data_IF_188561618342
#
_entry.id   IF_188561618342
#
_cell.length_a   1.000
_cell.length_b   1.000
_cell.length_c   1.000
_cell.angle_alpha   90.00
_cell.angle_beta   90.00
_cell.angle_gamma   90.00
#
_symmetry.space_group_name_H-M   'P 1'
#
loop_
_entity.id
_entity.type
_entity.pdbx_description
1 polymer ?
#
# COMPACT_ATOMS: atom_id res chain seq x y z
N UNK A 1 -24.35 4.67 -82.43
CA UNK A 1 -24.92 4.32 -81.52
C UNK A 1 -24.74 3.18 -80.87
N UNK A 2 -24.04 1.73 -81.10
CA UNK A 2 -23.03 1.00 -80.11
C UNK A 2 -21.39 1.16 -79.80
N UNK A 3 -20.98 2.41 -80.27
CA UNK A 3 -19.57 2.83 -79.98
C UNK A 3 -18.68 4.16 -79.23
N UNK A 4 -20.10 4.75 -79.44
CA UNK A 4 -20.50 5.89 -78.67
C UNK A 4 -20.46 5.94 -77.61
N UNK A 5 -21.38 5.03 -77.02
CA UNK A 5 -22.12 4.36 -75.75
C UNK A 5 -20.68 3.20 -74.67
N UNK A 6 -19.65 3.13 -75.75
CA UNK A 6 -18.14 2.88 -75.11
C UNK A 6 -17.34 3.69 -74.47
N UNK A 7 -17.54 4.56 -75.39
CA UNK A 7 -16.06 6.02 -74.95
C UNK A 7 -17.00 6.43 -73.80
N UNK A 8 -18.15 6.91 -73.75
CA UNK A 8 -18.21 7.95 -72.58
C UNK A 8 -18.48 7.39 -71.48
N UNK A 9 -18.38 5.36 -71.51
CA UNK A 9 -18.36 4.63 -69.96
C UNK A 9 -16.92 5.02 -69.82
N UNK A 10 -15.97 4.59 -70.68
CA UNK A 10 -15.01 4.86 -70.69
C UNK A 10 -13.97 5.89 -69.69
N UNK A 11 -14.28 7.46 -70.56
CA UNK A 11 -14.28 8.69 -69.77
C UNK A 11 -14.55 8.70 -68.52
N UNK A 12 -16.00 8.27 -68.14
CA UNK A 12 -16.50 7.71 -66.78
C UNK A 12 -15.68 7.51 -65.73
N UNK A 13 -15.11 5.94 -66.01
CA UNK A 13 -14.59 5.05 -65.56
C UNK A 13 -13.03 6.04 -65.16
N UNK A 14 -12.16 6.54 -65.98
CA UNK A 14 -10.72 7.52 -65.82
C UNK A 14 -11.27 8.53 -64.93
N UNK A 15 -12.78 9.05 -64.58
CA UNK A 15 -12.62 10.03 -64.14
C UNK A 15 -12.84 9.91 -62.33
N UNK A 16 -14.04 8.62 -62.59
CA UNK A 16 -13.85 7.88 -61.34
C UNK A 16 -12.43 7.67 -60.79
N UNK A 17 -11.22 7.20 -61.52
CA UNK A 17 -10.10 6.35 -60.72
C UNK A 17 -9.24 7.74 -60.63
N UNK A 18 -9.61 8.91 -61.24
CA UNK A 18 -8.66 9.87 -61.09
C UNK A 18 -9.18 10.91 -59.60
N UNK A 19 -10.15 11.07 -59.80
CA UNK A 19 -11.41 11.09 -58.06
C UNK A 19 -10.70 10.59 -57.27
N UNK A 20 -10.80 8.99 -57.27
CA UNK A 20 -10.27 8.07 -56.11
C UNK A 20 -8.74 8.40 -55.99
N UNK A 21 -7.71 8.61 -56.89
CA UNK A 21 -6.47 9.06 -56.56
C UNK A 21 -6.31 10.12 -55.18
N UNK A 22 -6.77 11.46 -56.03
CA UNK A 22 -6.86 12.69 -55.46
C UNK A 22 -7.06 12.45 -53.97
N UNK A 23 -8.92 11.73 -53.78
CA UNK A 23 -9.17 11.81 -52.41
C UNK A 23 -8.41 10.92 -51.86
N UNK A 24 -7.49 9.87 -52.38
CA UNK A 24 -6.47 8.61 -51.57
C UNK A 24 -5.15 9.44 -50.99
N UNK A 25 -4.54 10.52 -52.01
CA UNK A 25 -3.49 11.08 -51.88
C UNK A 25 -4.19 12.53 -50.85
N UNK A 26 -5.08 13.08 -50.79
CA UNK A 26 -5.89 13.75 -49.22
C UNK A 26 -6.23 12.77 -48.03
N UNK A 27 -6.20 11.79 -48.40
CA UNK A 27 -6.05 10.50 -47.17
C UNK A 27 -4.83 10.48 -46.52
N UNK A 28 -3.67 10.09 -47.33
CA UNK A 28 -2.82 10.19 -46.94
C UNK A 28 -1.87 11.06 -45.96
N UNK A 29 -2.82 12.29 -46.28
CA UNK A 29 -1.64 13.18 -45.60
C UNK A 29 -2.34 13.69 -43.77
N UNK A 30 -3.61 12.90 -43.73
CA UNK A 30 -4.19 12.73 -42.70
C UNK A 30 -3.27 11.59 -41.72
N UNK A 31 -1.75 11.15 -41.88
CA UNK A 31 -1.02 10.15 -41.45
C UNK A 31 -0.16 10.72 -39.97
N UNK A 32 -0.37 10.73 -38.65
CA UNK A 32 0.17 10.77 -37.42
C UNK A 32 -0.68 11.41 -36.59
N UNK A 33 -1.49 11.33 -36.31
CA UNK A 33 -2.63 11.03 -34.56
C UNK A 33 -2.61 10.33 -33.98
N UNK A 34 -1.66 10.18 -33.16
CA UNK A 34 -1.57 9.08 -31.79
C UNK A 34 -2.64 8.08 -31.58
N UNK A 35 -2.93 7.35 -31.69
CA UNK A 35 -4.04 6.45 -31.26
C UNK A 35 -4.69 6.99 -29.71
N UNK A 36 -3.67 7.12 -28.70
CA UNK A 36 -3.92 6.97 -27.46
C UNK A 36 -4.59 8.40 -27.08
N UNK A 37 -4.66 9.22 -27.99
CA UNK A 37 -5.17 10.56 -27.90
C UNK A 37 -6.34 10.73 -28.46
N UNK A 38 -6.80 9.68 -29.12
CA UNK A 38 -8.04 9.79 -29.91
C UNK A 38 -9.40 9.23 -28.79
N UNK A 39 -8.68 8.72 -28.00
CA UNK A 39 -9.68 7.87 -26.38
C UNK A 39 -9.89 9.19 -25.62
N UNK A 40 -9.50 10.32 -25.85
CA UNK A 40 -9.57 11.15 -25.14
C UNK A 40 -10.30 12.47 -25.98
N UNK A 41 -10.30 12.16 -27.21
CA UNK A 41 -11.41 12.98 -28.10
C UNK A 41 -12.68 12.23 -28.63
N UNK A 42 -13.96 12.96 -28.86
CA UNK A 42 -15.08 12.89 -29.07
C UNK A 42 -15.10 13.97 -30.32
N UNK A 43 -16.79 13.51 -31.22
CA UNK A 43 -16.90 14.10 -32.21
C UNK A 43 -17.16 15.69 -32.07
N UNK A 44 -17.47 15.90 -30.83
CA UNK A 44 -17.84 17.33 -30.69
C UNK A 44 -16.55 18.00 -29.71
N UNK A 45 -15.84 17.20 -28.98
CA UNK A 45 -14.45 17.83 -28.17
C UNK A 45 -13.44 17.05 -28.22
N UNK A 46 -12.51 18.14 -28.25
CA UNK A 46 -10.91 17.96 -28.77
C UNK A 46 -9.89 18.16 -27.07
N UNK A 47 -10.93 18.98 -25.80
CA UNK A 47 -10.17 19.50 -24.41
C UNK A 47 -10.50 18.90 -24.04
N UNK A 48 -9.71 18.97 -22.49
CA UNK A 48 -10.20 18.40 -21.26
C UNK A 48 -10.32 19.70 -20.45
N UNK A 49 -10.22 19.39 -19.40
CA UNK A 49 -10.66 20.48 -18.11
C UNK A 49 -9.30 20.91 -17.34
N UNK A 50 -8.84 21.60 -17.29
CA UNK A 50 -7.64 21.50 -15.79
C UNK A 50 -8.29 21.95 -14.50
N UNK A 51 -7.89 21.77 -13.39
CA UNK A 51 -8.04 21.97 -11.86
C UNK A 51 -9.38 23.54 -11.96
N UNK A 52 -8.65 24.38 -12.85
CA UNK A 52 -9.31 26.39 -12.78
C UNK A 52 -10.38 25.99 -13.54
N UNK A 53 -10.53 24.82 -14.63
CA UNK A 53 -11.99 24.74 -15.33
C UNK A 53 -11.38 24.90 -16.70
N UNK A 54 -10.04 25.65 -16.74
CA UNK A 54 -9.56 26.00 -18.13
C UNK A 54 -9.56 24.96 -19.33
N UNK A 55 -10.12 24.89 -20.33
CA UNK A 55 -9.85 24.01 -21.11
C UNK A 55 -8.34 24.06 -21.57
N UNK A 56 -8.09 22.75 -21.99
CA UNK A 56 -6.47 22.44 -22.44
C UNK A 56 -6.92 21.28 -23.88
N UNK A 57 -6.12 21.29 -24.62
CA UNK A 57 -6.17 20.63 -25.87
C UNK A 57 -5.57 19.06 -25.81
N UNK A 58 -6.24 18.52 -26.28
CA UNK A 58 -6.30 17.23 -25.72
C UNK A 58 -4.22 17.20 -26.93
N UNK A 59 -4.49 17.68 -28.16
CA UNK A 59 -3.05 17.26 -28.70
C UNK A 59 -2.00 18.01 -28.24
N UNK A 60 -2.11 18.80 -26.76
CA UNK A 60 -1.36 19.27 -25.89
C UNK A 60 -0.60 18.15 -25.19
N UNK A 61 -1.00 17.20 -24.90
CA UNK A 61 -0.55 15.94 -24.24
C UNK A 61 -0.28 14.58 -25.49
N UNK A 62 0.44 15.17 -26.54
CA UNK A 62 1.00 14.24 -27.35
C UNK A 62 2.21 13.92 -26.95
N UNK A 63 3.22 12.63 -27.32
CA UNK A 63 4.23 12.35 -26.98
C UNK A 63 4.63 11.85 -25.64
N UNK A 64 3.68 12.23 -24.54
CA UNK A 64 3.50 11.91 -23.09
C UNK A 64 3.19 10.41 -22.99
N UNK A 65 3.35 10.09 -21.45
CA UNK A 65 2.90 8.93 -20.91
C UNK A 65 1.65 9.70 -20.06
N UNK A 66 0.30 8.77 -20.33
CA UNK A 66 -1.09 9.35 -19.97
C UNK A 66 -1.53 8.51 -18.73
N UNK A 67 -1.62 8.86 -17.84
CA UNK A 67 -2.75 7.97 -16.37
C UNK A 67 -4.04 8.37 -16.49
N UNK A 68 -4.63 7.54 -17.57
CA UNK A 68 -6.26 7.61 -16.93
C UNK A 68 -6.51 7.12 -15.64
N UNK A 69 -7.16 7.96 -14.52
CA UNK A 69 -7.47 7.97 -13.15
C UNK A 69 -8.89 7.47 -12.84
N UNK A 70 -9.59 6.52 -12.66
CA UNK A 70 -11.07 6.33 -12.53
C UNK A 70 -11.09 6.16 -11.26
N UNK A 71 -11.97 7.18 -10.93
CA UNK A 71 -12.18 7.75 -9.18
C UNK A 71 -13.48 8.38 -8.63
N UNK A 72 -13.70 8.42 -7.35
CA UNK A 72 -14.89 9.38 -7.17
C UNK A 72 -14.55 10.04 -5.46
N UNK A 73 -15.36 10.96 -5.08
CA UNK A 73 -15.02 11.62 -3.94
C UNK A 73 -15.73 10.97 -3.21
N UNK A 74 -17.01 9.94 -3.35
CA UNK A 74 -17.67 9.47 -2.08
C UNK A 74 -16.89 8.04 -1.50
N UNK A 75 -15.95 7.76 -2.23
CA UNK A 75 -15.01 6.38 -1.92
C UNK A 75 -14.03 7.01 -0.91
N UNK A 76 -13.82 5.85 0.35
CA UNK A 76 -12.47 6.74 0.77
C UNK A 76 -11.42 5.98 0.78
N UNK A 77 -11.16 4.73 -0.16
CA UNK A 77 -10.01 4.28 -0.95
C UNK A 77 -9.25 5.15 -2.11
N UNK A 78 -10.19 5.63 -2.98
CA UNK A 78 -10.54 6.67 -3.67
C UNK A 78 -9.61 8.09 -3.39
N UNK A 79 -9.86 8.53 -2.03
CA UNK A 79 -9.51 9.62 -1.13
C UNK A 79 -7.80 9.49 -0.93
N UNK A 80 -7.63 8.21 -0.35
CA UNK A 80 -6.38 7.87 0.38
C UNK A 80 -5.50 7.47 -0.96
N UNK A 81 -5.73 7.17 -2.18
CA UNK A 81 -4.98 6.76 -3.33
C UNK A 81 -4.49 8.14 -3.79
N UNK A 82 -5.73 9.00 -3.88
CA UNK A 82 -5.26 10.63 -4.63
C UNK A 82 -4.19 11.45 -4.37
N UNK A 83 -3.69 11.06 -2.50
CA UNK A 83 -2.67 11.58 -1.78
C UNK A 83 -1.65 11.10 -2.35
N UNK A 84 -1.62 9.81 -2.69
CA UNK A 84 -0.58 9.19 -3.16
C UNK A 84 0.01 9.14 -4.24
N UNK A 85 -0.95 9.35 -5.25
CA UNK A 85 -0.64 9.48 -6.56
C UNK A 85 -0.43 11.47 -7.33
N UNK A 86 -0.69 12.18 -5.84
CA UNK A 86 -0.32 13.68 -6.01
C UNK A 86 1.23 13.62 -5.73
N UNK A 87 1.42 13.05 -4.63
CA UNK A 87 2.77 12.65 -4.54
C UNK A 87 3.91 12.51 -5.38
N UNK A 88 3.36 11.25 -6.64
CA UNK A 88 4.10 10.73 -7.20
C UNK A 88 3.84 11.40 -8.68
N UNK A 89 2.80 12.40 -9.04
CA UNK A 89 2.88 13.04 -10.29
C UNK A 89 4.03 14.44 -10.02
N UNK A 90 3.90 14.84 -8.86
CA UNK A 90 4.62 16.09 -8.58
C UNK A 90 6.09 15.76 -8.66
N UNK A 91 6.29 14.81 -8.29
CA UNK A 91 7.85 14.11 -8.49
C UNK A 91 8.48 14.26 -9.87
N UNK A 92 7.19 13.25 -10.36
CA UNK A 92 7.36 13.04 -11.66
C UNK A 92 7.66 14.57 -12.81
N UNK A 93 6.54 15.33 -12.50
CA UNK A 93 7.03 16.32 -13.60
C UNK A 93 8.10 16.84 -12.99
N UNK A 94 8.37 17.41 -11.93
CA UNK A 94 9.39 18.71 -11.53
C UNK A 94 10.99 17.33 -12.11
N UNK A 95 10.85 15.67 -12.14
CA UNK A 95 11.95 15.47 -12.93
C UNK A 95 12.13 15.13 -14.64
N UNK A 96 11.17 15.26 -14.97
CA UNK A 96 11.21 14.82 -16.38
C UNK A 96 10.62 15.78 -17.08
N UNK A 97 10.26 17.27 -16.83
CA UNK A 97 9.71 18.17 -17.70
C UNK A 97 8.59 18.06 -18.11
N UNK A 98 7.65 17.56 -17.52
CA UNK A 98 5.68 17.25 -17.90
C UNK A 98 6.08 16.13 -19.06
N UNK A 99 6.69 14.93 -19.03
CA UNK A 99 6.46 14.02 -19.67
C UNK A 99 5.51 13.26 -19.33
N UNK A 100 4.84 13.27 -18.19
CA UNK A 100 3.84 12.31 -17.46
C UNK A 100 2.13 13.47 -17.48
N UNK A 101 1.24 13.20 -17.88
CA UNK A 101 0.20 14.10 -17.81
C UNK A 101 -1.10 12.74 -17.14
N UNK A 102 -2.04 13.01 -15.98
CA UNK A 102 -2.83 12.49 -15.38
C UNK A 102 -4.65 13.31 -16.08
N UNK A 103 -5.50 11.88 -16.65
CA UNK A 103 -6.46 12.39 -16.99
C UNK A 103 -7.75 11.84 -16.04
N UNK A 104 -8.46 12.51 -15.08
CA UNK A 104 -9.74 12.30 -14.13
C UNK A 104 -10.80 11.72 -15.23
N UNK A 105 -11.02 10.50 -14.65
CA UNK A 105 -12.44 9.81 -15.15
C UNK A 105 -12.88 10.22 -14.49
N UNK A 106 -14.46 10.87 -14.21
CA UNK A 106 -15.35 10.61 -13.05
C UNK A 106 -16.15 9.80 -12.77
N UNK A 107 -16.10 9.23 -11.73
CA UNK A 107 -17.75 8.17 -11.14
C UNK A 107 -18.21 9.04 -10.16
N UNK A 108 -18.25 10.38 -10.58
CA UNK A 108 -18.90 10.83 -8.85
C UNK A 108 -20.65 11.09 -9.61
N UNK A 109 -21.34 10.84 -9.23
CA UNK A 109 -23.17 11.27 -9.25
C UNK A 109 -23.17 13.05 -9.67
N UNK A 110 -22.52 13.34 -9.42
CA UNK A 110 -23.24 14.75 -9.25
C UNK A 110 -22.17 16.35 -9.58
N UNK A 111 -22.32 17.10 -9.92
CA UNK A 111 -21.35 17.87 -10.70
C UNK A 111 -20.53 18.50 -9.15
N UNK A 112 -21.18 18.70 -8.13
CA UNK A 112 -20.50 19.64 -6.64
C UNK A 112 -19.25 18.31 -6.53
N UNK A 113 -19.94 17.43 -6.24
CA UNK A 113 -18.99 16.18 -6.01
C UNK A 113 -17.60 16.38 -6.79
N UNK A 114 -17.88 16.51 -8.08
CA UNK A 114 -16.86 16.34 -9.02
C UNK A 114 -16.09 17.47 -9.08
N UNK A 115 -16.19 18.76 -8.87
CA UNK A 115 -15.91 19.77 -9.12
C UNK A 115 -15.10 20.16 -7.41
N UNK A 116 -15.51 19.37 -6.33
CA UNK A 116 -15.24 19.70 -5.06
C UNK A 116 -14.20 18.51 -4.84
N UNK A 117 -14.00 17.20 -5.61
CA UNK A 117 -12.67 16.49 -5.62
C UNK A 117 -11.69 16.80 -6.58
N UNK A 118 -11.76 17.23 -8.16
CA UNK A 118 -11.22 17.31 -8.73
C UNK A 118 -10.32 18.73 -8.22
N UNK A 119 -10.55 19.46 -7.63
CA UNK A 119 -10.09 20.95 -7.07
C UNK A 119 -8.62 20.40 -6.04
N UNK A 120 -8.62 19.51 -6.01
CA UNK A 120 -7.76 18.74 -4.75
C UNK A 120 -6.74 18.26 -5.79
N UNK A 121 -7.19 18.09 -7.16
CA UNK A 121 -5.89 17.34 -8.15
C UNK A 121 -5.22 18.87 -9.06
N UNK A 122 -4.18 18.01 -8.99
CA UNK A 122 -3.17 18.68 -10.04
C UNK A 122 -3.01 18.73 -11.16
N UNK A 123 -4.46 17.14 -11.88
CA UNK A 123 -4.16 17.05 -13.22
C UNK A 123 -5.59 17.47 -14.02
N UNK A 124 -5.19 16.97 -15.40
CA UNK A 124 -6.63 17.04 -16.25
C UNK A 124 -7.83 16.35 -15.98
N UNK A 125 -9.56 16.89 -16.33
CA UNK A 125 -10.35 15.79 -16.29
C UNK A 125 -11.37 15.98 -17.70
N UNK A 126 -11.61 14.43 -18.04
CA UNK A 126 -12.60 14.63 -18.68
C UNK A 126 -13.82 15.64 -18.41
N UNK A 127 -14.78 16.20 -19.19
CA UNK A 127 -15.82 17.30 -18.31
C UNK A 127 -16.82 16.34 -18.11
N UNK A 128 -17.19 16.75 -17.02
CA UNK A 128 -18.27 15.99 -16.30
C UNK A 128 -19.64 15.13 -17.13
N UNK A 129 -20.10 16.54 -17.71
CA UNK A 129 -20.60 16.25 -18.47
C UNK A 129 -20.76 15.25 -19.91
N UNK A 130 -19.52 14.59 -20.14
CA UNK A 130 -19.17 14.01 -21.08
C UNK A 130 -19.67 12.39 -20.72
N UNK A 131 -20.61 12.17 -20.52
CA UNK A 131 -21.21 10.54 -19.71
C UNK A 131 -20.51 10.00 -20.81
N UNK A 132 -20.51 9.96 -22.38
CA UNK A 132 -20.37 9.09 -23.57
C UNK A 132 -19.03 8.68 -23.48
N UNK A 133 -17.84 9.82 -23.12
CA UNK A 133 -16.42 9.18 -23.11
C UNK A 133 -15.89 8.24 -21.63
N UNK A 134 -16.59 9.04 -20.97
CA UNK A 134 -16.30 8.38 -19.73
C UNK A 134 -17.15 6.84 -19.47
N UNK A 135 -18.13 6.52 -20.50
CA UNK A 135 -18.84 4.96 -20.07
C UNK A 135 -18.09 4.68 -21.25
N UNK A 136 -17.62 5.14 -22.92
CA UNK A 136 -16.56 4.41 -23.76
C UNK A 136 -15.05 3.76 -23.31
N UNK A 137 -14.48 4.42 -22.03
CA UNK A 137 -13.45 4.64 -21.74
C UNK A 137 -13.47 3.39 -20.87
N UNK A 138 -14.50 3.69 -20.17
CA UNK A 138 -14.74 2.33 -18.40
C UNK A 138 -14.95 0.98 -19.29
N UNK A 139 -15.98 0.93 -20.35
CA UNK A 139 -15.56 -0.73 -21.13
C UNK A 139 -14.48 -1.13 -21.77
N UNK A 140 -14.23 0.42 -22.44
CA UNK A 140 -12.60 -0.03 -23.14
C UNK A 140 -11.89 -0.85 -22.25
N UNK A 141 -11.33 -0.21 -21.18
CA UNK A 141 -10.72 -0.87 -20.37
C UNK A 141 -11.23 -1.95 -19.43
N UNK A 142 -12.70 -2.25 -19.60
CA UNK A 142 -13.15 -3.14 -18.46
C UNK A 142 -12.48 -2.53 -17.43
N UNK A 143 -13.04 -1.89 -16.67
CA UNK A 143 -12.63 -1.15 -14.84
C UNK A 143 -14.00 -1.50 -14.26
N UNK A 144 -13.77 -2.68 -13.77
CA UNK A 144 -14.19 -3.51 -12.53
C UNK A 144 -14.48 -2.97 -11.04
N UNK A 145 -13.95 -1.77 -11.30
CA UNK A 145 -13.79 -1.15 -9.90
C UNK A 145 -12.96 0.19 -9.70
N UNK A 146 -12.82 0.72 -8.56
CA UNK A 146 -12.10 2.07 -8.32
C UNK A 146 -11.42 2.28 -6.66
N UNK A 147 -10.47 2.94 -6.71
CA UNK A 147 -9.57 3.53 -7.31
C UNK A 147 -8.78 3.03 -8.73
N UNK A 148 -8.64 2.98 -9.92
CA UNK A 148 -8.05 2.29 -11.05
C UNK A 148 -7.54 3.58 -11.79
N UNK A 149 -5.98 3.17 -12.55
CA UNK A 149 -5.29 4.18 -13.09
C UNK A 149 -4.34 3.23 -14.24
N UNK A 150 -4.77 3.50 -15.21
CA UNK A 150 -4.13 2.91 -16.60
C UNK A 150 -3.67 3.92 -16.60
N UNK A 151 -2.43 3.46 -17.32
CA UNK A 151 -1.26 4.03 -17.99
C UNK A 151 -0.67 3.85 -19.55
N UNK A 152 -0.69 4.83 -20.55
CA UNK A 152 -0.85 4.57 -22.01
C UNK A 152 0.42 5.24 -22.24
N UNK A 153 1.17 4.72 -22.90
CA UNK A 153 2.74 4.78 -23.31
C UNK A 153 2.77 5.63 -24.59
N UNK A 154 3.46 6.80 -24.93
CA UNK A 154 3.34 7.56 -26.09
C UNK A 154 3.31 6.65 -27.31
N UNK A 155 2.84 6.97 -28.25
CA UNK A 155 2.73 6.32 -29.70
C UNK A 155 3.15 4.93 -29.91
N UNK A 156 2.92 4.05 -29.44
CA UNK A 156 2.60 2.44 -29.36
C UNK A 156 0.96 1.76 -29.60
N UNK A 157 0.97 0.94 -30.74
CA UNK A 157 -0.16 0.96 -31.20
C UNK A 157 -0.96 -0.70 -31.34
N UNK A 158 -0.07 -1.06 -30.49
CA UNK A 158 -0.76 -3.09 -30.23
C UNK A 158 -0.98 -2.35 -28.08
N UNK A 159 -1.49 -3.90 -27.85
CA UNK A 159 -2.13 -3.94 -26.44
C UNK A 159 -0.81 -3.83 -25.29
N UNK A 160 0.03 -4.24 -25.80
CA UNK A 160 1.52 -3.46 -24.63
C UNK A 160 1.60 -2.37 -24.61
N UNK A 161 0.58 -1.37 -24.96
CA UNK A 161 0.97 0.31 -24.78
C UNK A 161 -0.09 0.64 -23.84
N UNK A 162 -0.29 -0.15 -22.87
CA UNK A 162 -1.70 -0.01 -22.21
C UNK A 162 -0.97 -0.64 -20.63
N UNK A 163 -0.77 -0.47 -19.61
CA UNK A 163 -0.51 -0.82 -18.75
C UNK A 163 -1.87 -0.19 -17.44
N UNK A 164 -2.18 -1.99 -17.26
CA UNK A 164 -3.62 -1.72 -16.10
C UNK A 164 -3.41 -1.90 -14.79
N UNK A 165 -1.96 -2.06 -14.31
CA UNK A 165 -1.78 -1.86 -12.77
C UNK A 165 -1.79 -0.69 -11.87
N UNK A 166 -1.71 0.10 -12.46
CA UNK A 166 -1.06 1.69 -12.18
C UNK A 166 -0.71 2.02 -10.85
N UNK A 167 -2.36 1.89 -10.13
CA UNK A 167 -2.24 1.69 -8.52
C UNK A 167 -1.13 1.11 -8.05
N UNK A 168 -1.45 -0.35 -8.35
CA UNK A 168 -0.33 -0.98 -7.42
C UNK A 168 1.26 -0.40 -8.03
N UNK A 169 1.82 -0.48 -8.92
CA UNK A 169 2.89 0.38 -9.48
C UNK A 169 2.93 1.62 -8.82
N UNK A 170 2.47 2.18 -8.17
CA UNK A 170 2.60 3.73 -7.69
C UNK A 170 2.28 3.46 -6.36
N UNK A 171 1.89 3.21 -5.69
CA UNK A 171 1.78 2.64 -3.99
C UNK A 171 3.01 1.61 -3.90
N UNK A 172 3.97 0.83 -4.76
CA UNK A 172 5.27 0.08 -4.50
C UNK A 172 6.10 0.86 -4.92
N UNK A 173 5.93 1.22 -5.87
CA UNK A 173 7.21 2.27 -6.45
C UNK A 173 7.56 3.77 -6.35
N UNK A 174 6.28 4.25 -6.64
CA UNK A 174 5.65 5.72 -6.70
C UNK A 174 6.10 6.25 -8.01
N UNK A 175 7.19 7.29 -7.94
CA UNK A 175 7.60 8.32 -9.04
C UNK A 175 8.78 7.66 -9.61
N UNK A 176 8.95 6.35 -9.18
CA UNK A 176 10.09 5.86 -9.58
C UNK A 176 9.97 4.76 -10.01
N UNK A 177 8.75 4.51 -10.97
CA UNK A 177 8.04 3.86 -11.50
C UNK A 177 8.17 4.37 -13.27
N UNK A 178 8.22 5.93 -13.21
CA UNK A 178 8.49 6.47 -14.31
C UNK A 178 9.57 5.76 -14.91
N UNK A 179 9.53 5.29 -17.11
CA UNK A 179 8.34 5.72 -17.33
C UNK A 179 7.14 4.81 -17.73
N UNK A 180 6.95 3.75 -16.73
CA UNK A 180 6.21 2.68 -16.63
C UNK A 180 6.42 2.14 -17.97
N UNK A 181 7.38 1.62 -18.06
CA UNK A 181 7.57 0.48 -19.02
C UNK A 181 8.24 -0.23 -18.60
N UNK A 182 7.37 -1.36 -18.91
CA UNK A 182 8.05 -3.05 -18.70
C UNK A 182 9.49 -2.94 -18.31
N UNK A 183 10.40 -2.70 -19.30
CA UNK A 183 11.85 -2.48 -18.96
C UNK A 183 12.31 -2.12 -17.45
N UNK A 184 11.36 -0.97 -17.45
CA UNK A 184 11.65 -0.21 -16.30
C UNK A 184 11.08 -0.88 -15.25
N UNK A 185 9.98 -1.55 -14.85
CA UNK A 185 9.27 -2.22 -13.99
C UNK A 185 9.95 -3.81 -13.75
N UNK A 186 10.84 -4.07 -14.78
CA UNK A 186 11.66 -5.49 -13.94
C UNK A 186 12.80 -4.89 -13.55
N UNK A 187 13.40 -3.58 -13.71
CA UNK A 187 14.52 -3.38 -13.51
C UNK A 187 14.35 -2.85 -12.00
N UNK A 188 13.15 -2.53 -11.31
CA UNK A 188 13.05 -1.97 -10.04
C UNK A 188 12.74 -3.47 -9.40
N UNK A 189 11.90 -4.75 -9.77
CA UNK A 189 11.66 -5.38 -9.03
C UNK A 189 13.27 -6.54 -9.02
N UNK A 190 13.95 -5.92 -9.58
CA UNK A 190 14.94 -6.65 -9.62
C UNK A 190 16.27 -5.96 -8.87
N UNK A 191 15.98 -4.69 -8.65
CA UNK A 191 16.60 -3.84 -7.59
C UNK A 191 16.15 -3.99 -5.81
N UNK A 192 14.20 -4.34 -6.05
CA UNK A 192 14.04 -4.93 -4.71
C UNK A 192 14.68 -6.25 -4.24
N UNK A 193 14.68 -7.59 -5.33
CA UNK A 193 14.52 -8.88 -5.33
C UNK A 193 16.47 -8.12 -4.56
N UNK A 194 17.13 -7.86 -5.25
CA UNK A 194 18.36 -7.91 -4.59
C UNK A 194 18.73 -7.19 -3.63
N UNK A 195 18.07 -5.99 -3.32
CA UNK A 195 17.91 -5.81 -2.11
C UNK A 195 17.21 -6.62 -0.52
N UNK A 196 16.70 -7.23 -1.15
CA UNK A 196 16.46 -8.14 0.39
C UNK A 196 17.35 -9.74 0.09
N UNK A 197 17.85 -9.86 -1.10
CA UNK A 197 19.09 -11.10 -1.47
C UNK A 197 19.85 -10.65 0.04
N UNK A 198 20.25 -9.62 -0.33
CA UNK A 198 22.07 -8.53 -0.20
C UNK A 198 21.34 -8.27 1.78
N UNK A 199 20.14 -8.33 1.65
CA UNK A 199 19.68 -7.69 3.55
C UNK A 199 21.08 -8.99 4.26
N UNK A 200 20.87 -8.07 5.32
CA UNK A 200 22.14 -8.47 6.44
C UNK A 200 21.70 -7.83 7.57
N UNK A 201 21.89 -7.91 8.89
CA UNK A 201 21.81 -7.04 9.56
C UNK A 201 23.02 -5.90 9.94
N UNK A 202 24.33 -6.06 9.35
CA UNK A 202 25.16 -5.57 9.01
C UNK A 202 25.27 -3.99 8.11
N UNK A 203 24.17 -4.68 6.54
CA UNK A 203 23.72 -3.73 6.02
C UNK A 203 22.52 -2.74 6.31
N UNK A 204 21.98 -3.64 7.34
CA UNK A 204 20.72 -2.81 7.94
C UNK A 204 21.13 -1.60 8.91
N UNK A 205 21.89 -2.26 10.00
CA UNK A 205 22.19 -1.64 11.56
C UNK A 205 23.36 -0.55 11.12
N UNK A 206 24.46 -1.14 10.10
CA UNK A 206 25.31 0.43 9.96
C UNK A 206 25.04 1.48 9.17
N UNK A 207 26.18 2.35 8.68
CA UNK A 207 26.84 3.28 7.98
C UNK A 207 28.01 3.66 8.09
N UNK A 208 28.18 4.31 6.98
CA UNK A 208 29.96 4.73 6.91
C UNK A 208 30.48 5.35 8.17
N UNK A 209 29.44 5.85 8.78
CA UNK A 209 30.56 6.56 10.21
C UNK A 209 29.78 5.89 11.32
N UNK A 210 29.51 4.76 11.22
CA UNK A 210 29.24 4.10 12.87
C UNK A 210 28.72 2.85 12.59
N UNK A 211 29.50 2.07 13.48
CA UNK A 211 29.26 0.31 13.10
C UNK A 211 29.03 -0.07 14.63
N UNK A 212 28.28 0.33 15.71
CA UNK A 212 27.56 -0.26 16.88
C UNK A 212 26.47 -0.20 17.20
N UNK A 213 25.93 0.06 18.34
CA UNK A 213 24.62 -0.08 18.84
C UNK A 213 24.83 1.09 20.30
N UNK A 214 23.79 1.16 21.24
CA UNK A 214 24.06 1.65 22.65
C UNK A 214 23.53 0.53 23.29
N UNK A 215 23.96 -0.30 24.32
CA UNK A 215 23.58 -1.04 25.51
C UNK A 215 22.89 -0.67 26.37
N UNK A 216 22.08 -1.03 26.84
CA UNK A 216 21.95 -0.69 28.37
C UNK A 216 21.33 -2.42 29.20
N UNK A 217 21.61 -1.90 30.68
CA UNK A 217 21.44 -1.23 31.12
C UNK A 217 22.98 -0.37 31.49
N UNK A 218 24.06 -0.65 30.85
CA UNK A 218 25.03 -0.39 31.21
C UNK A 218 25.78 0.28 29.50
N UNK A 219 25.20 1.72 29.97
CA UNK A 219 25.93 2.15 28.93
C UNK A 219 27.18 1.68 28.24
N UNK A 220 27.14 1.01 27.28
CA UNK A 220 28.39 0.77 26.32
C UNK A 220 27.88 0.75 24.60
N UNK A 221 29.06 0.52 23.78
CA UNK A 221 28.81 0.69 22.56
C UNK A 221 28.68 -1.32 22.20
N UNK A 222 27.65 -1.31 21.57
CA UNK A 222 27.64 -2.73 21.26
C UNK A 222 28.22 -3.24 19.85
N UNK A 223 28.87 -3.50 19.05
CA UNK A 223 29.54 -3.97 17.75
C UNK A 223 27.93 -4.72 16.84
N UNK A 224 27.51 -3.85 15.84
CA UNK A 224 26.34 -4.70 15.19
C UNK A 224 26.93 -6.65 14.77
N UNK A 225 27.90 -6.56 14.43
CA UNK A 225 28.30 -7.71 14.23
C UNK A 225 28.45 -8.80 15.21
N UNK A 226 27.91 -8.41 16.28
CA UNK A 226 27.86 -9.47 17.70
C UNK A 226 26.39 -9.39 17.20
N UNK A 227 25.75 -9.08 16.75
CA UNK A 227 23.88 -9.62 16.48
C UNK A 227 24.15 -10.89 15.46
N UNK A 228 24.77 -10.83 14.59
CA UNK A 228 25.31 -12.34 13.74
C UNK A 228 24.75 -13.23 14.07
N UNK A 229 23.45 -14.53 13.68
CA UNK A 229 23.33 -15.30 14.85
C UNK A 229 22.32 -15.15 15.16
N UNK A 230 21.17 -13.91 15.56
CA UNK A 230 20.43 -13.75 16.30
C UNK A 230 19.07 -13.48 15.81
N UNK A 231 17.76 -13.98 16.30
CA UNK A 231 16.81 -13.59 15.98
C UNK A 231 16.80 -12.00 16.52
N UNK A 232 16.39 -10.48 15.30
CA UNK A 232 16.37 -9.53 15.86
C UNK A 232 15.47 -8.85 15.94
N UNK A 233 14.33 -8.12 17.06
CA UNK A 233 13.37 -7.25 16.65
C UNK A 233 13.82 -5.92 16.52
N UNK A 234 13.24 -5.07 15.18
CA UNK A 234 13.39 -3.82 15.32
C UNK A 234 12.08 -3.12 15.79
N UNK A 235 12.26 -2.35 17.18
CA UNK A 235 11.48 -2.14 17.59
C UNK A 235 11.26 -0.43 16.87
N UNK A 236 10.31 -0.27 16.46
CA UNK A 236 9.97 1.17 16.32
C UNK A 236 8.88 1.99 16.85
N UNK A 237 9.46 3.15 18.09
CA UNK A 237 8.45 3.49 18.82
C UNK A 237 8.73 4.83 19.35
N UNK A 238 8.14 5.44 20.40
CA UNK A 238 8.42 7.06 20.56
C UNK A 238 7.81 7.38 22.04
N UNK A 239 8.59 7.53 22.57
CA UNK A 239 8.14 8.24 24.55
C UNK A 239 6.52 8.80 24.41
N UNK A 240 6.50 9.68 23.02
CA UNK A 240 5.19 9.94 23.14
C UNK A 240 4.21 9.87 22.87
N UNK A 241 4.53 8.25 22.16
CA UNK A 241 3.52 7.12 21.55
C UNK A 241 2.71 6.52 22.51
N UNK A 242 1.63 6.94 23.09
CA UNK A 242 0.85 6.70 24.10
C UNK A 242 0.33 4.89 24.03
N UNK A 243 0.07 4.40 22.89
CA UNK A 243 -0.35 3.03 22.70
C UNK A 243 1.28 2.37 22.54
N UNK A 244 2.71 3.26 21.98
CA UNK A 244 3.86 2.13 22.03
C UNK A 244 4.45 2.51 23.50
N UNK A 245 4.14 3.32 24.67
CA UNK A 245 4.46 3.03 25.92
C UNK A 245 3.40 1.57 26.19
N UNK A 246 2.18 1.74 26.20
CA UNK A 246 1.59 0.27 26.88
C UNK A 246 2.17 -0.92 26.22
N UNK A 247 2.22 -0.95 25.16
CA UNK A 247 3.26 -2.20 24.27
C UNK A 247 4.44 -2.38 24.73
N UNK A 248 5.92 -1.26 24.81
CA UNK A 248 6.69 -1.39 25.81
C UNK A 248 6.63 -2.05 26.87
N UNK A 249 5.54 -1.99 27.81
CA UNK A 249 5.57 -2.49 28.79
C UNK A 249 5.61 -3.85 29.20
N UNK A 250 4.60 -4.55 28.08
CA UNK A 250 4.45 -6.07 27.62
C UNK A 250 5.50 -6.28 26.73
N UNK A 251 6.24 -5.99 25.86
CA UNK A 251 7.30 -5.97 25.24
C UNK A 251 8.60 -6.47 26.13
N UNK A 252 8.55 -5.39 27.06
CA UNK A 252 9.40 -5.74 28.33
C UNK A 252 9.34 -7.12 28.86
N UNK A 253 8.38 -7.08 29.56
CA UNK A 253 7.71 -8.67 30.19
C UNK A 253 7.79 -10.03 29.01
N UNK A 254 7.80 -10.02 27.79
CA UNK A 254 8.10 -11.13 26.82
C UNK A 254 9.62 -11.32 26.41
N UNK A 255 10.19 -10.09 27.01
CA UNK A 255 11.95 -10.38 26.33
C UNK A 255 12.34 -11.12 26.96
N UNK A 256 12.49 -10.65 28.57
CA UNK A 256 12.70 -11.35 29.53
C UNK A 256 12.58 -12.48 29.74
N UNK A 257 11.35 -13.13 29.51
CA UNK A 257 10.70 -14.35 29.85
C UNK A 257 11.53 -15.43 28.30
N UNK A 258 11.44 -14.86 27.05
CA UNK A 258 12.65 -15.26 26.03
C UNK A 258 13.62 -15.66 26.64
N UNK A 259 14.30 -14.68 26.69
CA UNK A 259 15.79 -14.67 27.20
C UNK A 259 16.12 -15.65 28.81
N UNK A 260 14.98 -16.27 29.88
CA UNK A 260 14.94 -16.53 30.80
C UNK A 260 15.12 -18.36 30.31
N UNK A 261 14.07 -18.12 29.14
CA UNK A 261 13.97 -19.29 28.48
C UNK A 261 14.96 -19.93 27.66
N UNK A 262 15.51 -18.97 27.28
CA UNK A 262 17.01 -19.53 26.44
C UNK A 262 18.09 -19.55 27.14
N UNK A 263 17.98 -19.23 28.20
CA UNK A 263 19.38 -19.65 29.43
C UNK A 263 18.45 -20.84 30.28
N UNK A 264 17.29 -21.36 30.65
CA UNK A 264 17.29 -22.71 31.26
C UNK A 264 17.56 -23.59 30.50
N UNK A 265 17.12 -23.50 28.77
CA UNK A 265 17.75 -24.55 27.77
C UNK A 265 19.18 -24.28 27.67
N UNK A 266 19.67 -23.73 27.89
CA UNK A 266 21.58 -23.75 27.65
C UNK A 266 21.92 -23.28 25.97
N UNK A 267 20.47 -22.92 25.93
CA UNK A 267 20.87 -22.07 24.26
C UNK A 267 21.58 -20.59 24.35
N UNK A 268 22.48 -20.19 23.27
CA UNK A 268 22.82 -19.49 23.32
C UNK A 268 21.74 -18.04 22.99
N UNK A 269 22.54 -16.85 23.28
CA UNK A 269 21.68 -15.95 23.99
C UNK A 269 20.54 -15.30 22.72
N UNK A 270 20.37 -15.78 21.97
CA UNK A 270 19.83 -16.21 20.90
C UNK A 270 18.42 -15.21 20.21
N UNK A 271 18.28 -13.98 20.92
CA UNK A 271 16.98 -12.53 20.71
C UNK A 271 17.35 -11.63 21.10
N UNK A 272 17.33 -10.76 20.44
CA UNK A 272 18.01 -9.05 20.75
C UNK A 272 16.98 -8.35 20.19
N UNK A 273 16.58 -7.18 20.98
CA UNK A 273 16.12 -5.74 20.32
C UNK A 273 16.90 -4.93 20.01
N UNK A 274 16.38 -4.17 19.10
CA UNK A 274 16.70 -2.79 18.87
C UNK A 274 16.06 -1.49 18.47
N UNK A 275 15.61 -0.73 19.61
CA UNK A 275 14.88 0.28 19.59
C UNK A 275 15.45 1.15 18.34
N UNK A 276 14.57 1.59 17.51
CA UNK A 276 14.64 2.37 16.73
C UNK A 276 13.59 3.94 17.03
N UNK A 277 14.19 4.77 17.56
CA UNK A 277 13.46 5.34 18.23
C UNK A 277 12.74 6.68 17.57
N UNK A 278 11.65 7.09 17.26
CA UNK A 278 10.76 8.50 16.67
C UNK A 278 10.86 9.35 17.64
N UNK A 279 11.69 9.36 18.87
CA UNK A 279 11.73 10.49 20.08
C UNK A 279 12.27 11.73 19.34
N UNK A 280 11.49 13.17 19.81
CA UNK A 280 12.35 14.31 18.89
C UNK A 280 13.15 15.28 19.11
N UNK A 281 13.60 14.46 20.60
CA UNK A 281 15.09 15.04 21.05
C UNK A 281 15.86 13.67 22.21
N UNK A 282 17.45 14.41 22.48
CA UNK A 282 18.07 13.28 22.91
C UNK A 282 17.52 12.73 24.35
N UNK A 283 16.67 14.29 25.29
CA UNK A 283 16.57 13.76 26.57
C UNK A 283 15.42 12.75 26.34
N UNK A 284 14.15 13.06 25.65
CA UNK A 284 12.89 12.04 25.07
C UNK A 284 13.93 10.65 25.33
N UNK A 285 14.64 10.71 24.58
CA UNK A 285 15.43 9.07 23.83
C UNK A 285 15.51 8.27 24.97
N UNK A 286 17.18 9.37 25.55
CA UNK A 286 17.32 8.93 26.98
C UNK A 286 16.62 8.26 28.37
N UNK A 287 15.60 9.47 28.39
CA UNK A 287 14.09 9.09 29.06
C UNK A 287 13.38 7.57 29.08
N UNK A 288 13.13 7.36 27.72
CA UNK A 288 12.63 6.09 26.90
C UNK A 288 13.61 4.74 27.11
N UNK A 289 14.45 5.13 26.76
CA UNK A 289 15.59 4.26 26.39
C UNK A 289 15.72 3.19 27.67
N UNK A 290 16.21 4.47 29.23
CA UNK A 290 16.82 3.70 30.36
C UNK A 290 15.81 2.97 30.47
N UNK A 291 14.11 3.30 30.42
CA UNK A 291 13.02 1.88 30.08
C UNK A 291 13.14 1.03 30.23
N UNK A 292 13.96 0.52 29.28
CA UNK A 292 14.17 -0.94 28.06
C UNK A 292 15.85 -1.43 28.80
N UNK A 293 15.80 -3.22 28.71
CA UNK A 293 16.81 -3.89 29.07
C UNK A 293 17.56 -4.08 27.30
N UNK A 294 17.01 -3.70 26.29
CA UNK A 294 17.61 -4.33 24.83
C UNK A 294 18.43 -2.85 24.34
N UNK A 295 19.11 -2.63 23.26
CA UNK A 295 19.85 -2.14 22.15
C UNK A 295 18.75 -0.91 22.02
N UNK A 296 19.64 -0.11 21.47
CA UNK A 296 19.23 1.23 20.61
C UNK A 296 20.24 1.42 19.60
N UNK A 297 19.60 2.11 18.31
CA UNK A 297 20.62 3.02 17.67
C UNK A 297 20.19 3.87 18.13
N UNK A 298 21.72 4.58 18.13
CA UNK A 298 21.93 6.17 18.56
C UNK A 298 20.74 7.26 18.01
N UNK A 299 20.62 8.42 18.88
CA UNK A 299 19.23 9.77 18.57
C UNK A 299 19.83 10.02 17.55
N UNK A 300 18.67 10.27 16.94
CA UNK A 300 19.11 11.09 15.41
C UNK A 300 20.29 10.45 14.05
N UNK A 301 20.20 9.21 14.54
CA UNK A 301 21.15 8.16 13.03
C UNK A 301 20.27 8.17 12.31
N UNK A 302 21.06 8.61 10.75
CA UNK A 302 20.27 8.25 10.15
C UNK A 302 19.75 7.33 8.91
N UNK A 303 19.79 6.05 9.78
CA UNK A 303 19.61 4.83 9.81
C UNK A 303 18.01 4.60 10.18
N UNK A 304 17.89 5.43 11.33
CA UNK A 304 16.27 5.31 11.85
C UNK A 304 15.61 5.87 11.40
N UNK A 305 15.54 6.55 9.68
CA UNK A 305 15.04 7.46 8.82
C UNK A 305 15.18 6.07 7.59
N UNK A 306 15.96 5.76 7.24
CA UNK A 306 16.51 4.75 6.06
C UNK A 306 15.32 3.56 6.58
N UNK A 307 15.33 3.04 7.77
CA UNK A 307 14.45 1.81 8.27
C UNK A 307 13.32 1.80 8.12
N UNK A 308 12.67 2.93 8.66
CA UNK A 308 11.44 3.37 8.33
C UNK A 308 10.93 3.81 7.08
N UNK A 309 11.40 3.90 6.41
CA UNK A 309 11.06 3.67 4.28
C UNK A 309 11.53 2.20 4.45
N UNK A 310 12.77 1.53 4.86
CA UNK A 310 12.65 0.71 3.93
C UNK A 310 11.70 -0.78 4.33
N UNK A 311 11.21 -0.79 5.75
CA UNK A 311 10.16 -1.49 6.16
C UNK A 311 9.03 -1.15 5.71
N UNK A 312 8.77 0.41 5.62
CA UNK A 312 7.18 0.94 5.30
C UNK A 312 6.32 1.08 6.36
N UNK A 313 6.90 1.74 7.33
CA UNK A 313 6.47 1.80 8.95
C UNK A 313 5.28 2.99 8.83
N UNK A 314 3.83 2.53 8.81
CA UNK A 314 3.33 3.77 8.48
C UNK A 314 2.72 4.51 10.05
N UNK A 315 3.22 3.69 11.01
CA UNK A 315 2.70 3.51 12.13
C UNK A 315 3.75 3.34 13.36
N UNK A 316 3.46 3.62 14.55
CA UNK A 316 4.20 3.03 15.94
C UNK A 316 3.19 3.33 16.78
N UNK A 317 3.22 2.53 17.85
CA UNK A 317 4.30 1.47 17.79
C UNK A 317 4.29 -0.06 16.60
N UNK A 318 5.98 -0.32 16.44
CA UNK A 318 5.79 -1.23 14.92
C UNK A 318 6.86 -2.16 15.40
N UNK A 319 6.96 -3.26 14.93
CA UNK A 319 7.92 -4.26 15.20
C UNK A 319 8.22 -5.23 14.27
N UNK A 320 9.51 -5.30 13.54
CA UNK A 320 9.23 -6.22 12.76
C UNK A 320 10.80 -7.81 13.25
N UNK A 321 10.57 -8.48 12.69
CA UNK A 321 11.84 -9.51 12.82
C UNK A 321 12.22 -9.83 12.00
N UNK A 322 13.86 -10.11 12.48
CA UNK A 322 14.61 -10.79 11.71
C UNK A 322 15.18 -11.91 11.80
N UNK A 323 15.67 -12.41 10.99
CA UNK A 323 16.35 -14.34 11.46
C UNK A 323 17.71 -13.85 11.84
N UNK A 324 17.98 -15.01 12.46
CA UNK A 324 19.85 -14.70 12.38
C UNK A 324 20.71 -14.39 11.34
N UNK A 325 20.37 -14.18 10.03
CA UNK A 325 21.30 -13.97 8.98
C UNK A 325 20.33 -12.60 8.35
N UNK A 326 19.60 -12.15 8.91
CA UNK A 326 19.49 -10.37 9.33
C UNK A 326 18.24 -10.40 8.15
N UNK A 327 17.71 -11.42 7.48
CA UNK A 327 16.50 -11.50 6.79
C UNK A 327 15.17 -11.12 7.21
N UNK A 328 14.52 -9.97 7.01
CA UNK A 328 12.94 -10.16 7.36
C UNK A 328 12.23 -11.46 7.49
N UNK A 329 11.40 -11.96 8.43
CA UNK A 329 10.71 -12.69 8.81
C UNK A 329 9.18 -12.12 8.83
N UNK A 330 9.07 -11.22 9.67
CA UNK A 330 7.65 -10.54 9.37
C UNK A 330 7.74 -9.06 10.00
N UNK A 331 7.20 -8.19 9.30
CA UNK A 331 6.74 -6.63 9.52
C UNK A 331 5.72 -6.75 10.90
N UNK A 332 4.91 -7.79 11.31
CA UNK A 332 3.78 -7.65 12.05
C UNK A 332 4.11 -8.45 13.35
N UNK A 333 5.52 -8.08 13.32
CA UNK A 333 5.96 -8.64 14.93
C UNK A 333 5.27 -8.41 16.64
N UNK A 334 4.38 -7.30 16.42
CA UNK A 334 3.46 -6.51 17.18
C UNK A 334 2.74 -7.37 17.65
N UNK A 335 2.12 -8.43 16.48
CA UNK A 335 0.64 -7.98 16.55
C UNK A 335 1.36 -10.40 16.75
N UNK A 336 2.17 -10.82 16.40
CA UNK A 336 2.92 -12.10 17.10
C UNK A 336 2.66 -11.90 18.58
N UNK A 337 3.51 -10.81 18.77
CA UNK A 337 3.54 -10.87 20.61
C UNK A 337 2.47 -9.99 20.89
N UNK A 338 1.49 -10.09 20.37
CA UNK A 338 -0.01 -9.62 21.28
C UNK A 338 -0.97 -10.73 20.96
N UNK A 339 -0.69 -11.82 20.25
CA UNK A 339 -1.21 -13.20 19.98
C UNK A 339 -0.76 -14.14 21.38
N UNK A 340 0.63 -14.22 20.99
CA UNK A 340 1.17 -15.62 21.03
C UNK A 340 2.47 -15.51 22.27
N UNK A 341 2.50 -14.02 22.57
CA UNK A 341 3.36 -13.76 23.42
C UNK A 341 4.45 -14.41 23.51
N UNK A 342 5.55 -14.68 24.60
CA UNK A 342 6.81 -15.54 24.52
C UNK A 342 6.73 -16.75 23.42
N UNK A 343 5.24 -17.22 23.51
CA UNK A 343 5.10 -18.74 22.38
C UNK A 343 5.71 -18.64 21.40
N UNK A 344 5.77 -17.09 20.71
CA UNK A 344 6.19 -16.49 19.49
C UNK A 344 7.25 -16.68 18.58
N UNK A 345 7.95 -16.54 19.94
CA UNK A 345 9.51 -17.39 19.62
C UNK A 345 9.76 -18.68 19.28
N UNK A 346 10.83 -18.90 17.78
CA UNK A 346 11.46 -18.12 17.48
C UNK A 346 10.98 -17.36 16.17
N UNK A 347 9.92 -17.13 16.25
CA UNK A 347 9.24 -15.78 15.19
C UNK A 347 9.09 -16.67 13.45
N UNK A 348 9.86 -17.79 13.89
CA UNK A 348 9.71 -18.51 12.60
C UNK A 348 8.39 -18.95 11.68
N UNK A 349 8.12 -19.12 10.45
CA UNK A 349 6.94 -19.47 9.55
C UNK A 349 6.51 -20.71 10.29
N UNK A 350 7.16 -21.78 10.21
CA UNK A 350 6.88 -23.06 10.95
C UNK A 350 6.24 -22.54 12.01
N UNK A 351 6.98 -22.13 13.44
CA UNK A 351 6.26 -22.16 14.20
C UNK A 351 5.28 -21.05 14.01
N UNK A 352 4.68 -19.79 14.27
CA UNK A 352 3.36 -19.26 13.81
C UNK A 352 2.24 -20.30 12.74
N UNK A 353 2.51 -21.24 11.72
CA UNK A 353 1.62 -21.76 12.00
C UNK A 353 1.26 -23.01 12.20
N UNK A 354 2.29 -23.21 13.30
CA UNK A 354 2.24 -24.40 14.43
C UNK A 354 1.04 -23.84 15.55
N UNK A 355 1.42 -22.45 15.47
CA UNK A 355 0.60 -21.71 16.63
C UNK A 355 -1.10 -21.63 16.38
N UNK A 356 -1.15 -21.34 15.14
CA UNK A 356 -2.00 -20.86 14.14
C UNK A 356 -3.29 -21.80 14.30
N UNK A 357 -2.61 -23.20 14.15
CA UNK A 357 -3.16 -24.64 14.18
C UNK A 357 -3.84 -24.42 15.47
N UNK A 358 -3.21 -24.83 16.39
CA UNK A 358 -3.26 -25.00 17.86
C UNK A 358 -4.89 -24.06 18.38
N UNK A 359 -4.28 -22.78 18.39
CA UNK A 359 -5.78 -21.58 18.20
C UNK A 359 -7.08 -22.45 17.37
N UNK A 360 -6.64 -22.35 16.11
CA UNK A 360 -7.89 -23.29 15.67
C UNK A 360 -8.35 -24.63 16.18
N UNK A 361 -7.65 -25.36 17.06
CA UNK A 361 -7.84 -26.88 17.67
C UNK A 361 -8.69 -26.48 18.81
N UNK A 362 -8.30 -25.26 19.43
CA UNK A 362 -8.84 -24.28 20.67
C UNK A 362 -10.22 -23.71 20.66
N UNK A 363 -10.16 -23.21 19.29
CA UNK A 363 -11.62 -22.62 18.93
C UNK A 363 -12.81 -23.82 18.58
N UNK A 364 -12.55 -24.70 18.38
CA UNK A 364 -13.02 -25.72 17.93
C UNK A 364 -14.25 -25.96 19.64
N UNK A 365 -13.49 -26.09 20.67
CA UNK A 365 -13.93 -25.92 21.57
C UNK A 365 -14.81 -24.69 22.66
N UNK A 366 -14.75 -23.71 21.88
CA UNK A 366 -15.49 -22.37 22.47
C UNK A 366 -16.74 -22.37 21.67
N UNK A 367 -17.45 -22.18 22.90
CA UNK A 367 -18.99 -21.56 22.47
C UNK A 367 -19.42 -20.89 21.11
N UNK A 368 -20.21 -21.24 20.14
CA UNK A 368 -20.16 -20.54 19.24
C UNK A 368 -21.12 -19.63 19.25
N UNK A 369 -21.75 -18.98 20.02
CA UNK A 369 -22.30 -17.95 20.78
C UNK A 369 -22.22 -17.57 22.24
N UNK A 370 -22.20 -16.53 22.50
CA UNK A 370 -22.08 -15.71 24.28
C UNK A 370 -22.30 -14.31 24.56
N UNK A 371 -22.84 -14.40 25.79
CA UNK A 371 -22.80 -13.24 26.51
C UNK A 371 -21.94 -12.55 27.24
N UNK A 372 -21.61 -11.30 26.46
CA UNK A 372 -20.03 -11.22 26.95
C UNK A 372 -20.58 -10.02 28.54
N UNK A 373 -19.99 -9.95 29.66
CA UNK A 373 -20.35 -9.25 30.39
C UNK A 373 -20.10 -7.49 29.93
N UNK A 374 -19.39 -6.55 28.98
CA UNK A 374 -19.35 -6.23 28.95
C UNK A 374 -20.48 -5.39 27.37
N UNK A 375 -20.88 -6.09 27.28
CA UNK A 375 -21.97 -5.78 26.12
C UNK A 375 -23.18 -6.68 25.86
N UNK A 376 -24.27 -5.47 25.38
CA UNK A 376 -25.67 -6.12 25.52
C UNK A 376 -26.05 -7.40 24.65
N UNK A 377 -25.51 -7.16 23.52
CA UNK A 377 -26.00 -8.65 22.55
C UNK A 377 -25.06 -9.52 23.16
N UNK A 378 -25.34 -10.74 21.93
CA UNK A 378 -24.93 -11.92 22.02
C UNK A 378 -23.73 -11.80 20.89
N UNK A 379 -22.24 -12.31 21.25
CA UNK A 379 -21.35 -12.44 20.55
C UNK A 379 -21.29 -13.28 19.70
N UNK A 380 -20.99 -13.60 18.61
CA UNK A 380 -20.92 -14.99 17.82
C UNK A 380 -19.10 -15.09 17.65
N UNK A 381 -18.65 -16.43 17.63
CA UNK A 381 -17.25 -17.27 17.46
C UNK A 381 -16.94 -16.40 16.02
N UNK A 382 -16.10 -15.80 15.14
CA UNK A 382 -15.96 -15.95 14.10
C UNK A 382 -14.06 -16.26 14.08
N UNK A 383 -14.09 -16.47 12.57
CA UNK A 383 -12.74 -16.93 12.03
C UNK A 383 -12.30 -15.75 11.20
N UNK A 384 -10.98 -15.55 11.19
CA UNK A 384 -10.40 -14.38 9.90
C UNK A 384 -10.96 -14.43 8.76
N UNK A 385 -11.28 -15.45 7.95
CA UNK A 385 -12.95 -15.44 7.12
C UNK A 385 -13.91 -15.57 6.80
N UNK A 386 -14.22 -14.97 8.21
CA UNK A 386 -15.97 -14.90 8.80
C UNK A 386 -16.27 -13.38 9.32
N UNK A 387 -14.99 -12.87 10.32
CA UNK A 387 -15.69 -11.83 10.71
C UNK A 387 -13.68 -11.47 11.78
N UNK A 388 -13.08 -11.96 11.97
CA UNK A 388 -11.59 -12.24 12.72
C UNK A 388 -10.65 -11.55 12.03
N UNK A 389 -10.96 -11.10 11.14
CA UNK A 389 -9.73 -10.45 10.40
C UNK A 389 -8.76 -9.51 11.65
N UNK A 390 -7.97 -8.56 11.35
CA UNK A 390 -7.14 -7.51 12.14
C UNK A 390 -8.07 -6.91 13.11
N UNK A 391 -8.42 -6.64 14.59
CA UNK A 391 -9.53 -5.93 15.23
C UNK A 391 -8.68 -5.52 16.17
N UNK A 392 -9.69 -5.03 16.88
CA UNK A 392 -9.11 -3.62 18.29
C UNK A 392 -10.10 -4.45 19.71
N UNK A 393 -9.91 -5.20 20.17
CA UNK A 393 -10.61 -6.05 21.28
C UNK A 393 -11.10 -4.92 22.36
N UNK A 394 -12.65 -4.76 22.62
CA UNK A 394 -13.23 -3.75 23.41
C UNK A 394 -13.07 -3.70 24.65
N UNK A 395 -12.63 -5.01 25.18
CA UNK A 395 -12.33 -5.28 26.36
C UNK A 395 -10.87 -5.10 26.96
N UNK A 396 -10.00 -4.92 26.23
CA UNK A 396 -8.70 -5.23 26.51
C UNK A 396 -7.77 -3.72 25.82
N UNK A 397 -8.34 -2.82 24.71
CA UNK A 397 -7.86 -2.27 24.16
C UNK A 397 -6.42 -3.28 23.42
N UNK A 398 -6.75 -3.90 23.32
CA UNK A 398 -5.19 -4.49 22.83
C UNK A 398 -5.66 -5.30 21.31
N UNK A 399 -4.60 -5.51 20.03
CA UNK A 399 -5.13 -5.75 18.83
C UNK A 399 -5.27 -7.39 18.63
N UNK A 400 -5.97 -8.08 18.11
CA UNK A 400 -6.42 -9.06 17.83
C UNK A 400 -6.50 -9.70 16.40
N UNK A 401 -6.61 -10.94 16.06
CA UNK A 401 -6.37 -11.34 14.63
C UNK A 401 -6.61 -12.72 14.75
N UNK A 402 -7.50 -13.25 13.52
CA UNK A 402 -8.02 -14.64 14.08
C UNK A 402 -9.06 -15.21 14.06
N UNK A 403 -9.41 -15.72 15.46
CA UNK A 403 -10.62 -15.77 16.46
C UNK A 403 -10.99 -14.82 17.34
N UNK A 404 -12.23 -14.28 17.28
CA UNK A 404 -12.89 -12.96 18.27
C UNK A 404 -14.26 -13.68 18.35
N UNK A 405 -14.71 -13.17 19.26
CA UNK A 405 -15.79 -12.73 19.14
C UNK A 405 -16.51 -11.69 19.02
N UNK A 406 -17.55 -11.27 18.20
CA UNK A 406 -17.98 -10.52 16.87
C UNK A 406 -19.54 -10.40 17.46
N UNK A 407 -20.05 -9.31 18.02
CA UNK A 407 -21.40 -8.85 17.83
C UNK A 407 -21.87 -8.31 16.38
N UNK A 408 -22.41 -8.84 15.50
CA UNK A 408 -23.11 -8.15 14.57
C UNK A 408 -23.50 -7.18 14.10
N UNK A 409 -24.80 -6.89 15.21
CA UNK A 409 -25.17 -5.68 15.43
C UNK A 409 -24.70 -4.28 15.40
N UNK A 410 -23.33 -4.33 16.14
CA UNK A 410 -22.76 -3.08 16.42
C UNK A 410 -21.67 -2.92 16.41
N UNK A 411 -20.74 -4.50 15.60
CA UNK A 411 -19.45 -4.27 15.56
C UNK A 411 -18.75 -4.54 16.91
N UNK A 412 -19.14 -4.71 17.84
CA UNK A 412 -18.34 -5.34 19.32
C UNK A 412 -17.37 -6.05 19.05
N UNK A 413 -15.98 -6.40 19.13
CA UNK A 413 -15.25 -7.58 18.37
C UNK A 413 -14.48 -7.39 20.18
N UNK A 414 -14.37 -8.81 20.46
CA UNK A 414 -13.38 -9.36 21.79
C UNK A 414 -13.08 -10.63 21.86
N UNK A 415 -11.47 -10.26 22.15
CA UNK A 415 -10.64 -11.59 22.44
C UNK A 415 -11.08 -13.00 22.81
N UNK A 416 -11.56 -13.71 21.92
CA UNK A 416 -11.89 -15.12 23.45
C UNK A 416 -11.78 -15.74 24.18
N UNK A 417 -10.53 -14.78 24.60
CA UNK A 417 -10.05 -14.81 26.33
C UNK A 417 -10.60 -13.67 26.87
N UNK A 418 -10.46 -12.90 26.25
CA UNK A 418 -11.47 -11.68 27.33
C UNK A 418 -13.25 -11.41 27.27
N UNK A 419 -13.68 -13.23 26.85
CA UNK A 419 -14.87 -12.95 27.29
C UNK A 419 -14.86 -13.41 28.32
N UNK A 420 -15.57 -11.95 29.25
CA UNK A 420 -16.56 -12.86 30.79
C UNK A 420 -18.22 -13.32 30.74
N UNK A 421 -18.67 -14.58 30.49
CA UNK A 421 -19.82 -14.83 30.16
C UNK A 421 -20.62 -14.64 31.04
N UNK A 422 -21.77 -14.19 31.02
CA UNK A 422 -22.88 -13.88 32.06
C UNK A 422 -24.05 -15.06 32.27
N UNK A 423 -24.16 -15.43 33.12
CA UNK A 423 -25.18 -16.97 33.58
C UNK A 423 -26.41 -16.07 33.05
N UNK A 424 -27.55 -16.57 33.27
CA UNK A 424 -28.86 -16.36 32.54
C UNK A 424 -29.38 -15.64 33.98
N UNK A 425 -29.14 -14.73 34.43
CA UNK A 425 -30.19 -13.61 35.44
C UNK A 425 -31.15 -13.16 34.79
N UNK A 426 -32.69 -12.57 35.22
CA UNK A 426 -33.52 -11.54 34.77
C UNK A 426 -32.42 -10.21 34.51
N UNK A 427 -32.99 -9.64 33.27
CA UNK A 427 -32.72 -8.68 33.33
C UNK A 427 -33.57 -7.55 34.06
N UNK A 428 -32.34 -6.74 35.12
CA UNK A 428 -32.83 -5.92 35.66
C UNK A 428 -33.14 -4.36 35.23
N UNK A 429 -33.55 -3.93 34.61
CA UNK A 429 -33.60 -2.85 34.33
C UNK A 429 -33.15 -1.48 34.84
N UNK A 430 -31.55 -1.18 35.12
CA UNK A 430 -31.77 0.41 35.59
C UNK A 430 -30.67 1.19 34.68
#
# INVERSE_FOLDING_TARGET
MRQEVKEVLQENKNKEDRESEVFGELVEVVSTKSTSLSLLTSKDRDFLLSPTGTQVKVADLEGKVIGLYFSANWYLPCRNFNEILVNAYDRIKTSTGSQFEVVFVSSDEDLNAFNNYHSSMPWLAIPFSDLESKKSLNRRFDVEGIPCLIILQPNKTKDGAVFRDGVDVIYRYGASAFPFTEERLQELKREEKERYESQTLVNLLTNRDRDFLLGHPTLKQVPVNSLTGKTVGLYFTAQWCLPGVKFTLKLISIYHKIKETLLAESKDDDFEIVLVSSDRGQTEFDSHFNTMSWLALPFDDPIAKTLTKYFDIQGIPSLVILDPDGKTVTKQGRNLINLYQENAYPFTEARVELLEKLMDEEAKNLPPVERHAGHRHDVKLVSEGSGGGPFICCDCDEQGSGWAYQCIECGYEVHPKCVRAVENGPITDA
#
